data_IF_443041477182
#
_entry.id   IF_443041477182
#
_cell.length_a   1.000
_cell.length_b   1.000
_cell.length_c   1.000
_cell.angle_alpha   90.00
_cell.angle_beta   90.00
_cell.angle_gamma   90.00
#
_symmetry.space_group_name_H-M   'P 1'
#
loop_
_entity.id
_entity.type
_entity.pdbx_description
1 polymer ?
#
# COMPACT_ATOMS: atom_id res chain seq x y z
N UNK A 1 23.07 15.42 23.02
CA UNK A 1 23.05 16.58 21.24
C UNK A 1 22.68 14.90 20.57
N UNK A 2 23.65 14.47 19.39
CA UNK A 2 22.93 13.29 18.83
C UNK A 2 22.56 12.49 19.08
N UNK A 3 23.17 11.72 20.40
CA UNK A 3 22.16 10.16 20.39
C UNK A 3 21.17 10.74 21.04
N UNK A 4 20.55 11.66 21.81
CA UNK A 4 19.19 12.54 21.77
C UNK A 4 18.02 12.47 20.89
N UNK A 5 19.19 12.59 19.71
CA UNK A 5 17.94 12.87 18.56
C UNK A 5 17.93 11.74 17.92
N UNK A 6 18.11 10.35 18.33
CA UNK A 6 17.86 9.01 17.57
C UNK A 6 17.15 8.12 18.67
N UNK A 7 17.11 8.47 20.01
CA UNK A 7 16.21 8.02 21.11
C UNK A 7 15.00 7.64 20.56
N UNK A 8 14.50 6.77 20.52
CA UNK A 8 12.89 6.46 19.77
C UNK A 8 12.20 6.46 21.27
N UNK A 9 11.96 7.41 22.57
CA UNK A 9 11.38 7.72 23.13
C UNK A 9 9.73 8.65 22.59
N UNK A 10 8.71 8.34 22.88
CA UNK A 10 7.36 9.08 22.75
C UNK A 10 7.50 10.10 23.11
N UNK A 11 8.00 10.53 23.90
CA UNK A 11 8.40 12.20 24.69
C UNK A 11 9.57 12.94 24.06
N UNK A 12 10.11 12.50 23.09
CA UNK A 12 11.34 13.28 22.72
C UNK A 12 10.84 14.56 21.65
N UNK A 13 10.82 15.51 21.54
CA UNK A 13 10.85 16.25 20.68
C UNK A 13 12.18 16.46 19.64
N UNK A 14 13.10 16.05 19.96
CA UNK A 14 14.27 16.80 19.06
C UNK A 14 14.41 14.92 18.01
N UNK A 15 13.55 14.18 18.18
CA UNK A 15 13.53 12.97 17.49
C UNK A 15 13.60 13.15 15.64
N UNK A 16 14.71 13.40 15.15
CA UNK A 16 15.26 13.87 14.37
C UNK A 16 14.69 13.17 12.67
N UNK A 17 14.20 11.94 13.16
CA UNK A 17 13.69 11.18 11.80
C UNK A 17 12.31 11.18 11.88
N UNK A 18 11.55 12.12 11.58
CA UNK A 18 10.26 12.13 11.47
C UNK A 18 9.70 12.92 9.81
N UNK A 19 8.97 12.22 9.07
CA UNK A 19 7.67 12.59 8.09
C UNK A 19 6.84 12.10 7.63
N UNK A 20 6.18 13.04 7.04
CA UNK A 20 5.28 12.70 6.57
C UNK A 20 5.24 12.04 5.09
N UNK A 21 4.30 11.18 4.85
CA UNK A 21 4.46 10.51 3.64
C UNK A 21 2.97 9.87 3.09
N UNK A 22 2.92 9.58 2.08
CA UNK A 22 1.64 9.70 1.49
C UNK A 22 1.34 8.53 1.15
N UNK A 23 0.00 7.55 1.74
CA UNK A 23 -0.27 6.75 1.70
C UNK A 23 -1.96 6.59 1.65
N UNK A 24 -2.21 5.84 0.88
CA UNK A 24 -4.03 5.19 0.55
C UNK A 24 -4.82 5.25 1.47
N UNK A 25 -5.67 6.17 1.62
CA UNK A 25 -6.00 6.48 3.33
C UNK A 25 -7.82 6.51 3.43
N UNK A 26 -8.40 6.23 3.93
CA UNK A 26 -9.65 6.22 3.93
C UNK A 26 -10.83 7.55 4.24
N UNK A 27 -11.51 8.02 3.52
CA UNK A 27 -11.53 9.61 4.03
C UNK A 27 -12.22 9.66 5.94
N UNK A 28 -12.58 8.56 5.92
CA UNK A 28 -13.17 8.58 7.91
C UNK A 28 -11.28 8.52 9.16
N UNK A 29 -10.44 8.23 7.85
CA UNK A 29 -9.20 7.85 8.93
C UNK A 29 -8.57 9.76 8.72
N UNK A 30 -8.77 10.15 7.70
CA UNK A 30 -7.86 11.76 7.76
C UNK A 30 -8.23 12.54 8.66
N UNK A 31 -6.66 12.41 9.50
CA UNK A 31 -6.52 12.84 10.60
C UNK A 31 -5.50 13.79 10.77
N UNK A 32 -4.79 14.85 10.83
CA UNK A 32 -3.86 15.25 11.26
C UNK A 32 -3.09 14.57 12.39
N UNK A 33 -2.04 14.04 12.28
CA UNK A 33 -1.34 13.21 13.27
C UNK A 33 -0.35 14.09 14.29
N UNK A 34 -1.00 14.03 15.43
CA UNK A 34 -0.33 14.90 17.01
C UNK A 34 0.89 15.09 16.71
N UNK A 35 1.75 13.94 16.93
CA UNK A 35 3.25 14.41 16.21
C UNK A 35 3.83 15.17 15.56
N UNK A 36 2.84 15.50 14.24
CA UNK A 36 3.24 16.31 13.17
C UNK A 36 3.36 17.78 13.48
N UNK A 37 4.70 18.62 13.43
CA UNK A 37 4.62 20.05 13.64
C UNK A 37 3.83 20.99 12.64
N UNK A 38 3.41 21.78 12.83
CA UNK A 38 2.82 22.81 11.61
C UNK A 38 3.08 22.99 10.64
N UNK A 39 4.13 23.67 10.82
CA UNK A 39 4.78 23.93 9.21
C UNK A 39 5.09 22.31 8.98
N UNK A 40 5.59 20.96 8.87
CA UNK A 40 5.75 20.05 8.46
C UNK A 40 4.35 19.68 7.82
N UNK A 41 3.59 19.53 8.56
CA UNK A 41 1.88 19.42 8.20
C UNK A 41 1.67 20.01 7.24
N UNK A 42 1.48 21.21 7.26
CA UNK A 42 1.61 22.50 6.08
C UNK A 42 2.16 22.59 4.59
N UNK A 43 3.20 22.00 5.34
CA UNK A 43 4.52 21.49 3.43
C UNK A 43 3.34 20.23 2.75
N UNK A 44 3.10 18.93 3.63
CA UNK A 44 2.36 18.18 3.48
C UNK A 44 1.24 18.21 2.72
N UNK A 45 0.30 19.04 3.45
CA UNK A 45 -0.94 19.43 2.94
C UNK A 45 -0.82 20.07 1.56
N UNK A 46 0.28 21.07 1.28
CA UNK A 46 0.25 21.99 0.18
C UNK A 46 1.30 21.19 -1.18
N UNK A 47 1.34 20.17 -0.48
CA UNK A 47 2.36 19.20 -2.02
C UNK A 47 1.33 18.59 -2.47
N UNK A 48 0.19 18.14 -1.50
CA UNK A 48 -1.11 17.05 -1.70
C UNK A 48 -2.00 17.97 -2.67
N UNK A 49 -2.17 19.31 -2.40
CA UNK A 49 -2.99 19.88 -3.24
C UNK A 49 -2.45 20.24 -4.44
N UNK A 50 -1.35 20.31 -4.55
CA UNK A 50 -0.98 20.40 -6.22
C UNK A 50 -0.54 18.59 -6.44
N UNK A 51 -1.12 18.17 -5.99
CA UNK A 51 -1.09 16.98 -7.18
C UNK A 51 -2.31 16.95 -7.69
N UNK A 52 -2.40 15.96 -8.32
CA UNK A 52 -3.94 15.45 -9.31
C UNK A 52 -5.16 15.09 -8.66
N UNK A 53 -6.33 15.25 -9.43
CA UNK A 53 -7.11 15.05 -8.31
C UNK A 53 -7.05 13.76 -7.96
N UNK A 54 -7.08 12.68 -8.61
CA UNK A 54 -7.15 11.33 -8.20
C UNK A 54 -6.16 10.80 -6.90
N UNK A 55 -4.90 11.35 -6.90
CA UNK A 55 -4.04 11.42 -5.91
C UNK A 55 -4.91 12.01 -4.42
N UNK A 56 -5.27 13.15 -4.70
CA UNK A 56 -5.23 14.06 -3.68
C UNK A 56 -6.79 13.73 -3.25
N UNK A 57 -7.90 12.63 -3.82
CA UNK A 57 -8.95 12.52 -3.50
C UNK A 57 -8.73 11.06 -2.28
N UNK A 58 -7.47 9.87 -2.86
CA UNK A 58 -6.69 8.68 -2.45
C UNK A 58 -5.91 8.89 -1.43
N UNK A 59 -5.01 9.47 -1.41
CA UNK A 59 -3.54 9.82 -0.71
C UNK A 59 -4.09 10.91 0.67
N UNK A 60 -3.47 10.33 1.76
CA UNK A 60 -3.21 11.00 2.99
C UNK A 60 -2.03 11.05 3.59
N UNK A 61 -1.58 12.29 4.09
CA UNK A 61 -0.10 12.29 4.69
C UNK A 61 -0.16 11.65 5.94
N UNK A 62 0.81 10.67 6.14
CA UNK A 62 0.74 9.89 7.18
C UNK A 62 1.89 9.97 8.02
N UNK A 63 2.20 10.30 9.65
CA UNK A 63 3.68 10.39 9.83
C UNK A 63 3.93 9.04 10.12
N UNK A 64 5.57 8.77 9.63
CA UNK A 64 6.33 8.23 10.08
C UNK A 64 7.31 8.30 11.07
N UNK A 65 7.49 7.54 12.01
CA UNK A 65 8.93 8.16 13.32
C UNK A 65 9.84 6.70 12.79
N UNK A 66 10.53 7.32 13.04
CA UNK A 66 11.93 6.19 12.39
C UNK A 66 12.05 4.96 11.98
N UNK A 67 13.05 4.66 11.78
CA UNK A 67 13.41 2.99 10.76
C UNK A 67 11.95 1.66 11.37
N UNK A 68 11.61 1.44 12.41
CA UNK A 68 10.87 1.28 12.91
C UNK A 68 9.70 1.29 11.61
N UNK A 69 9.07 2.48 12.19
CA UNK A 69 7.66 2.58 11.05
C UNK A 69 8.10 2.39 9.56
N UNK A 70 9.41 2.63 9.22
CA UNK A 70 9.33 2.66 7.75
C UNK A 70 9.84 0.97 7.49
N UNK A 71 10.30 0.04 8.13
CA UNK A 71 10.41 -1.36 8.35
C UNK A 71 8.98 -2.28 8.08
N UNK A 72 8.39 -1.61 8.73
CA UNK A 72 7.13 -1.90 8.71
C UNK A 72 6.19 -1.62 7.42
N UNK A 73 6.26 -0.63 6.85
CA UNK A 73 5.42 -0.11 5.52
C UNK A 73 6.32 -0.91 4.32
N UNK A 74 7.76 -0.48 4.79
CA UNK A 74 8.43 -1.94 3.66
C UNK A 74 8.00 -3.15 3.24
N UNK A 75 7.69 -3.76 4.81
CA UNK A 75 7.48 -5.25 4.89
C UNK A 75 5.94 -5.37 4.29
N UNK A 76 4.75 -4.12 4.47
CA UNK A 76 3.46 -4.40 3.75
C UNK A 76 3.48 -4.49 2.37
N UNK A 77 4.43 -3.61 2.03
CA UNK A 77 4.95 -3.52 0.36
C UNK A 77 5.27 -4.83 -0.15
N UNK A 78 5.95 -5.00 0.96
CA UNK A 78 6.05 -6.25 -0.17
C UNK A 78 5.27 -7.70 0.10
N UNK A 79 4.47 -7.64 1.05
CA UNK A 79 3.31 -8.49 1.29
C UNK A 79 2.12 -8.19 -0.12
N UNK A 80 2.12 -7.17 0.09
CA UNK A 80 1.00 -6.65 -1.26
C UNK A 80 1.63 -6.91 -2.69
N UNK A 81 2.86 -6.65 -2.87
CA UNK A 81 3.43 -7.12 -4.42
C UNK A 81 3.74 -8.70 -4.41
N UNK A 82 3.84 -9.36 -3.13
CA UNK A 82 3.42 -11.26 -3.18
C UNK A 82 2.78 -11.27 -3.49
N UNK A 83 1.83 -10.75 -2.68
CA UNK A 83 -0.01 -11.06 -2.83
C UNK A 83 -0.55 -11.00 -3.99
N UNK A 84 -0.52 -9.52 -5.10
CA UNK A 84 -0.41 -9.64 -6.51
C UNK A 84 0.22 -10.47 -7.65
N UNK A 85 1.23 -10.73 -7.22
CA UNK A 85 2.25 -11.73 -8.31
C UNK A 85 1.89 -13.37 -8.06
N UNK A 86 1.02 -13.36 -6.62
CA UNK A 86 0.18 -14.86 -6.68
C UNK A 86 -0.99 -14.95 -7.54
N UNK A 87 -1.56 -13.60 -7.64
CA UNK A 87 -3.19 -13.65 -8.16
C UNK A 87 -2.67 -13.91 -9.54
N UNK A 88 -1.80 -12.71 -10.19
CA UNK A 88 -1.16 -12.84 -11.49
C UNK A 88 -1.18 -14.32 -12.07
N UNK A 89 -0.40 -15.51 -11.57
CA UNK A 89 0.35 -16.68 -11.55
C UNK A 89 -1.45 -17.43 -11.98
N UNK A 90 -2.26 -17.19 -10.67
CA UNK A 90 -3.49 -17.96 -11.36
C UNK A 90 -4.49 -17.46 -12.09
N UNK A 91 -4.43 -16.29 -12.32
CA UNK A 91 -4.92 -15.52 -13.94
C UNK A 91 -4.31 -16.38 -14.94
N UNK A 92 -3.10 -16.02 -15.16
CA UNK A 92 -2.27 -16.74 -16.06
C UNK A 92 -2.44 -18.30 -16.21
N UNK A 93 -2.79 -19.17 -15.11
CA UNK A 93 -3.05 -20.56 -14.95
C UNK A 93 -4.40 -20.93 -15.65
N UNK A 94 -5.41 -19.84 -15.57
CA UNK A 94 -6.99 -19.70 -16.33
C UNK A 94 -7.00 -19.61 -17.15
N UNK A 95 -5.87 -18.59 -17.99
CA UNK A 95 -5.80 -17.94 -19.46
C UNK A 95 -5.44 -19.48 -20.39
N UNK A 96 -4.26 -20.04 -19.58
CA UNK A 96 -3.09 -21.24 -20.30
C UNK A 96 -4.21 -23.06 -20.25
N UNK A 97 -5.87 -22.60 -19.44
CA UNK A 97 -6.31 -23.92 -19.37
C UNK A 97 -7.02 -23.98 -20.86
N UNK A 98 -6.72 -25.30 -21.63
CA UNK A 98 -7.08 -25.21 -22.98
C UNK A 98 -9.18 -25.28 -22.69
N UNK A 99 -10.67 -24.55 -23.20
CA UNK A 99 -11.65 -25.08 -23.76
C UNK A 99 -11.76 -26.63 -23.72
N UNK A 100 -11.63 -27.74 -22.98
CA UNK A 100 -11.97 -28.58 -22.99
C UNK A 100 -13.58 -29.33 -23.58
N UNK A 101 -13.38 -28.96 -24.98
CA UNK A 101 -14.73 -29.04 -25.35
C UNK A 101 -15.00 -30.57 -24.99
N UNK A 102 -16.77 -30.73 -24.58
CA UNK A 102 -17.07 -31.90 -24.21
C UNK A 102 -16.85 -33.05 -25.67
N UNK A 103 -16.56 -34.28 -25.19
CA UNK A 103 -16.21 -35.18 -26.30
C UNK A 103 -17.65 -35.97 -27.07
N UNK A 104 -17.87 -35.67 -28.43
CA UNK A 104 -18.76 -35.60 -29.04
C UNK A 104 -19.17 -37.19 -28.24
N UNK A 105 -20.75 -37.61 -27.46
CA UNK A 105 -21.13 -38.61 -27.51
C UNK A 105 -21.08 -39.60 -28.54
N UNK A 106 -20.39 -40.81 -27.87
CA UNK A 106 -20.39 -42.03 -29.36
C UNK A 106 -22.30 -42.39 -29.43
N UNK A 107 -22.31 -42.67 -31.05
CA UNK A 107 -23.21 -42.32 -31.73
C UNK A 107 -24.20 -44.33 -30.90
N UNK A 108 -24.72 -44.83 -30.78
CA UNK A 108 -25.87 -45.87 -30.50
C UNK A 108 -25.24 -46.91 -31.89
N UNK A 109 -25.24 -48.01 -31.19
CA UNK A 109 -24.67 -48.88 -32.26
C UNK A 109 -25.72 -49.67 -32.78
N UNK A 110 -27.19 -49.11 -33.70
CA UNK A 110 -28.28 -49.79 -34.44
C UNK A 110 -28.23 -49.27 -36.05
N UNK A 111 -27.24 -49.20 -36.69
CA UNK A 111 -27.13 -49.08 -37.94
C UNK A 111 -25.78 -49.78 -39.04
N UNK A 112 -25.88 -51.00 -39.07
CA UNK A 112 -25.60 -51.72 -39.75
C UNK A 112 -26.40 -53.01 -39.89
#
# INVERSE_FOLDING_TARGET
AIVDAYREDPGNPRYAFRHLLFSVTEPSQRVKPVAASDIMWAEAMGKLEGMDSSDRERLWPQLVQGFKDLSYRLKELSSHLGALQCQMADVQKRLSVPHRSPAPSPLPPHLV
#
